data_IF_837146748448
#
_entry.id   IF_837146748448
#
_cell.length_a   1.000
_cell.length_b   1.000
_cell.length_c   1.000
_cell.angle_alpha   90.00
_cell.angle_beta   90.00
_cell.angle_gamma   90.00
#
_symmetry.space_group_name_H-M   'P 1'
#
loop_
_entity.id
_entity.type
_entity.pdbx_description
1 polymer ?
#
# COMPACT_ATOMS: atom_id res chain seq x y z
N UNK A 1 -7.35 -8.41 18.85
CA UNK A 1 -8.11 -7.51 17.29
C UNK A 1 -9.41 -9.09 17.30
N UNK A 2 -10.46 -8.52 17.47
CA UNK A 2 -11.31 -9.13 17.14
C UNK A 2 -12.04 -9.65 15.77
N UNK A 3 -12.18 -10.32 14.96
CA UNK A 3 -12.44 -10.72 13.34
C UNK A 3 -14.10 -10.47 13.36
N UNK A 4 -14.65 -9.86 13.11
CA UNK A 4 -16.70 -9.99 12.57
C UNK A 4 -16.28 -11.34 12.06
N UNK A 5 -17.26 -11.95 12.15
CA UNK A 5 -17.80 -13.12 11.61
C UNK A 5 -17.89 -12.64 9.91
N UNK A 6 -16.69 -13.56 8.61
CA UNK A 6 -16.73 -13.33 7.33
C UNK A 6 -18.07 -13.67 6.84
N UNK A 7 -18.58 -12.66 6.01
CA UNK A 7 -19.85 -13.37 5.12
C UNK A 7 -19.49 -13.70 4.06
N UNK A 8 -20.14 -14.37 3.48
CA UNK A 8 -19.82 -14.95 1.78
C UNK A 8 -19.84 -13.74 0.84
N UNK A 9 -18.89 -13.89 0.10
CA UNK A 9 -18.42 -12.96 -0.90
C UNK A 9 -18.00 -13.67 -2.49
N UNK A 10 -18.44 -12.74 -3.61
CA UNK A 10 -17.94 -12.73 -4.80
C UNK A 10 -16.55 -12.84 -4.85
N UNK A 11 -15.52 -13.82 -5.47
CA UNK A 11 -14.02 -13.95 -5.56
C UNK A 11 -13.49 -13.58 -6.95
N UNK A 12 -14.49 -13.44 -7.50
CA UNK A 12 -13.92 -13.36 -8.91
C UNK A 12 -14.17 -11.61 -9.47
N UNK A 13 -14.46 -10.45 -8.37
CA UNK A 13 -14.55 -9.26 -8.70
C UNK A 13 -13.61 -8.18 -8.32
N UNK A 14 -12.59 -7.38 -8.97
CA UNK A 14 -11.46 -7.02 -8.29
C UNK A 14 -11.81 -5.68 -8.60
N UNK A 15 -11.07 -4.99 -7.64
CA UNK A 15 -10.90 -3.87 -6.96
C UNK A 15 -9.88 -3.46 -6.82
N UNK A 16 -9.05 -1.97 -7.21
CA UNK A 16 -7.54 -1.69 -7.51
C UNK A 16 -7.38 -1.51 -5.84
N UNK A 17 -7.82 -1.00 -4.58
CA UNK A 17 -8.16 -0.67 -3.46
C UNK A 17 -8.26 -2.11 -2.63
N UNK A 18 -8.37 -3.32 -2.96
CA UNK A 18 -8.59 -4.45 -2.35
C UNK A 18 -10.58 -4.92 -2.71
N UNK A 19 -11.04 -6.08 -2.17
CA UNK A 19 -12.32 -6.62 -1.73
C UNK A 19 -12.72 -6.81 -0.59
N UNK A 20 -13.52 -7.75 -0.13
CA UNK A 20 -13.85 -7.89 1.06
C UNK A 20 -12.60 -9.14 2.06
N UNK A 21 -12.91 -8.02 3.19
CA UNK A 21 -11.71 -8.69 3.96
C UNK A 21 -10.14 -9.16 3.34
N UNK A 22 -9.89 -7.98 2.81
CA UNK A 22 -8.56 -8.39 2.10
C UNK A 22 -7.55 -8.33 3.58
N UNK A 23 -6.76 -9.38 3.18
CA UNK A 23 -5.63 -9.83 4.27
C UNK A 23 -4.36 -10.47 3.45
N UNK A 24 -3.79 -10.02 2.07
CA UNK A 24 -3.05 -9.90 1.18
C UNK A 24 -1.75 -11.42 2.11
N UNK A 25 -1.61 -11.95 1.56
CA UNK A 25 0.02 -13.07 2.28
C UNK A 25 1.12 -11.89 2.50
N UNK A 26 1.27 -10.94 1.50
CA UNK A 26 2.82 -10.30 1.03
C UNK A 26 2.40 -8.67 2.04
N UNK A 27 1.43 -8.02 2.72
CA UNK A 27 1.17 -7.30 3.19
C UNK A 27 2.69 -6.04 3.29
N UNK A 28 3.22 -6.77 4.34
CA UNK A 28 4.14 -6.34 4.50
C UNK A 28 5.45 -6.00 3.61
N UNK A 29 5.75 -6.70 2.81
CA UNK A 29 6.63 -6.72 2.34
C UNK A 29 6.50 -5.76 0.83
N UNK A 30 5.06 -5.77 0.58
CA UNK A 30 4.57 -4.31 -0.23
C UNK A 30 4.28 -3.19 0.38
N UNK A 31 3.94 -2.89 1.36
CA UNK A 31 3.82 -1.88 2.14
C UNK A 31 5.39 -1.22 2.56
N UNK A 32 5.74 -2.23 2.80
CA UNK A 32 7.62 -1.91 2.92
C UNK A 32 8.46 -1.27 1.66
N UNK A 33 8.00 -2.01 0.57
CA UNK A 33 8.75 -1.41 -1.12
C UNK A 33 7.74 0.14 -0.95
N UNK A 34 6.51 0.12 -0.89
CA UNK A 34 5.93 1.56 -1.04
C UNK A 34 6.59 2.88 -0.31
N UNK A 35 6.79 2.21 1.15
CA UNK A 35 7.09 2.91 1.83
C UNK A 35 8.41 3.61 1.57
N UNK A 36 9.60 2.91 0.95
CA UNK A 36 10.40 2.99 0.74
C UNK A 36 10.66 3.63 -1.11
N UNK A 37 10.13 3.52 -1.77
CA UNK A 37 9.74 4.36 -2.94
C UNK A 37 9.45 5.55 -2.67
N UNK A 38 8.45 5.77 -1.63
CA UNK A 38 7.93 7.50 -1.46
C UNK A 38 8.94 8.45 -0.37
N UNK A 39 9.80 8.19 0.09
CA UNK A 39 11.09 8.73 1.25
C UNK A 39 11.98 8.61 -0.22
N UNK A 40 12.46 7.72 -0.91
CA UNK A 40 13.44 7.78 -1.90
C UNK A 40 12.97 9.23 -2.92
N UNK A 41 11.60 9.24 -3.40
CA UNK A 41 11.32 9.95 -4.44
C UNK A 41 11.03 11.05 -3.86
N UNK A 42 10.54 11.58 -2.61
CA UNK A 42 10.77 12.76 -1.70
C UNK A 42 12.29 13.60 -1.20
N UNK A 43 13.32 12.19 -1.09
CA UNK A 43 14.49 13.12 -1.28
C UNK A 43 15.27 13.39 -2.23
N UNK A 44 14.65 12.65 -2.99
CA UNK A 44 15.15 13.16 -4.18
C UNK A 44 14.45 14.83 -5.02
N UNK A 45 13.61 15.09 -4.90
CA UNK A 45 12.56 16.18 -4.72
C UNK A 45 12.88 17.57 -4.08
N UNK A 46 13.49 16.27 -2.56
CA UNK A 46 14.22 17.94 -2.00
C UNK A 46 15.07 18.35 -2.15
N UNK A 47 15.97 17.05 -2.83
CA UNK A 47 17.49 17.33 -3.49
C UNK A 47 17.79 19.01 -4.45
N UNK A 48 16.83 18.38 -5.24
CA UNK A 48 16.31 18.83 -6.45
C UNK A 48 16.09 20.77 -5.78
N UNK A 49 14.92 20.43 -5.30
CA UNK A 49 14.38 22.10 -4.89
C UNK A 49 15.55 22.73 -3.93
N UNK A 50 16.13 22.57 -3.52
CA UNK A 50 17.41 22.90 -2.70
C UNK A 50 18.20 23.29 -3.58
N UNK A 51 18.84 22.59 -4.32
CA UNK A 51 19.93 22.86 -5.85
C UNK A 51 19.48 24.31 -6.69
N UNK A 52 18.12 24.69 -6.37
CA UNK A 52 17.32 25.16 -7.15
C UNK A 52 17.28 26.72 -6.85
N UNK A 53 17.59 26.58 -5.30
CA UNK A 53 17.56 27.83 -4.63
C UNK A 53 18.95 28.61 -4.17
#
# INVERSE_FOLDING_TARGET
MGAVPRTPFPRYVYSPMGGWWSQPKNWKSNTAVVAGGLVLITSLIWKFSNDKQ
#
